data_IF_856788492303
#
_entry.id   IF_856788492303
#
_cell.length_a   1.000
_cell.length_b   1.000
_cell.length_c   1.000
_cell.angle_alpha   90.00
_cell.angle_beta   90.00
_cell.angle_gamma   90.00
#
_symmetry.space_group_name_H-M   'P 1'
#
loop_
_entity.id
_entity.type
_entity.pdbx_description
1 polymer ?
#
# COMPACT_ATOMS: atom_id res chain seq x y z
N UNK A 1 9.14 -8.26 3.43
CA UNK A 1 9.85 -7.48 3.94
C UNK A 1 11.50 -7.47 4.45
N UNK A 2 12.07 -6.19 4.19
CA UNK A 2 13.37 -6.10 4.79
C UNK A 2 14.05 -5.65 5.68
N UNK A 3 15.08 -5.45 6.23
CA UNK A 3 15.60 -4.45 7.27
C UNK A 3 15.61 -3.14 6.86
N UNK A 4 15.32 -2.72 5.95
CA UNK A 4 15.66 -1.29 5.46
C UNK A 4 14.23 -1.37 5.41
N UNK A 5 13.18 -1.91 4.85
CA UNK A 5 11.64 -1.56 4.80
C UNK A 5 10.91 -2.85 5.54
N UNK A 6 11.17 -3.10 6.47
CA UNK A 6 10.21 -3.67 7.55
C UNK A 6 8.86 -4.27 7.46
N UNK A 7 8.04 -3.09 7.19
CA UNK A 7 6.37 -3.24 6.87
C UNK A 7 6.38 -2.41 5.98
N UNK A 8 4.92 -2.61 5.28
CA UNK A 8 4.39 -1.95 4.31
C UNK A 8 3.13 -2.31 4.56
N UNK A 9 1.92 -1.02 3.70
CA UNK A 9 0.35 -1.00 4.27
C UNK A 9 0.17 -2.18 4.24
N UNK A 10 -1.06 -2.88 4.96
CA UNK A 10 -1.59 -4.24 4.67
C UNK A 10 -3.06 -3.24 5.24
N UNK A 11 -4.04 -4.16 4.68
CA UNK A 11 -5.76 -4.16 5.29
C UNK A 11 -5.82 -5.37 5.96
N UNK A 12 -6.64 -5.50 6.81
CA UNK A 12 -6.84 -6.37 7.69
C UNK A 12 -8.57 -6.26 8.40
N UNK A 13 -9.22 -7.01 8.58
CA UNK A 13 -10.37 -6.91 9.30
C UNK A 13 -10.41 -6.39 10.56
N UNK A 14 -10.93 -5.63 10.91
CA UNK A 14 -10.92 -5.48 12.46
C UNK A 14 -12.55 -4.75 12.44
N UNK A 15 -13.41 -4.91 13.09
CA UNK A 15 -14.71 -4.56 13.70
C UNK A 15 -14.47 -3.63 14.22
N UNK A 16 -15.59 -2.47 13.56
CA UNK A 16 -15.36 -0.67 14.06
C UNK A 16 -14.31 -0.12 14.05
N UNK A 17 -13.70 -0.72 12.39
CA UNK A 17 -12.29 0.22 12.34
C UNK A 17 -12.85 0.32 10.61
N UNK A 18 -12.11 2.01 10.61
CA UNK A 18 -12.10 2.22 8.96
C UNK A 18 -10.96 2.51 8.98
N UNK A 19 -10.58 2.65 7.39
CA UNK A 19 -9.86 2.71 6.34
C UNK A 19 -10.23 3.44 5.39
N UNK A 20 -9.56 5.28 5.31
CA UNK A 20 -9.40 5.95 3.99
C UNK A 20 -8.59 5.59 2.84
N UNK A 21 -9.05 5.23 1.83
CA UNK A 21 -8.28 5.51 0.57
C UNK A 21 -9.22 5.69 -0.74
N UNK A 22 -8.36 5.25 -1.82
CA UNK A 22 -8.63 6.15 -3.56
C UNK A 22 -9.27 5.02 -4.26
N UNK A 23 -10.63 4.98 -4.57
CA UNK A 23 -11.26 3.77 -5.35
C UNK A 23 -10.93 4.49 -6.86
N UNK A 24 -10.56 3.73 -7.31
CA UNK A 24 -10.17 3.53 -9.01
C UNK A 24 -10.91 2.89 -9.58
N UNK A 25 -11.80 3.62 -10.81
CA UNK A 25 -12.45 2.51 -11.92
C UNK A 25 -11.13 2.30 -12.93
N UNK A 26 -10.80 1.01 -12.89
CA UNK A 26 -10.37 0.30 -14.42
C UNK A 26 -10.64 -0.83 -14.89
N UNK A 27 -10.21 -1.08 -15.62
CA UNK A 27 -10.08 -2.62 -16.53
C UNK A 27 -9.65 -3.82 -15.99
N UNK A 28 -10.42 -4.77 -16.70
CA UNK A 28 -9.91 -6.34 -16.04
C UNK A 28 -8.62 -6.13 -16.49
N UNK A 29 -8.30 -5.64 -17.74
CA UNK A 29 -6.88 -6.05 -18.24
C UNK A 29 -5.95 -5.48 -17.28
N UNK A 30 -6.10 -4.37 -16.61
CA UNK A 30 -5.16 -3.29 -15.59
C UNK A 30 -5.18 -4.09 -14.52
N UNK A 31 -6.28 -4.17 -13.65
CA UNK A 31 -6.26 -5.51 -12.77
C UNK A 31 -5.55 -6.26 -12.95
N UNK A 32 -5.48 -7.17 -13.99
CA UNK A 32 -4.49 -8.39 -14.09
C UNK A 32 -3.28 -7.74 -13.90
N UNK A 33 -2.40 -6.45 -14.41
CA UNK A 33 -1.29 -6.59 -14.33
C UNK A 33 -0.85 -6.14 -13.06
N UNK A 34 -1.58 -4.47 -12.77
CA UNK A 34 -1.86 -4.75 -10.90
C UNK A 34 -1.40 -6.10 -10.23
N UNK A 35 -2.34 -7.20 -10.16
CA UNK A 35 -1.95 -8.48 -9.25
C UNK A 35 -0.90 -8.55 -10.08
N UNK A 36 -0.18 -8.92 -10.96
CA UNK A 36 0.77 -9.71 -11.37
C UNK A 36 2.48 -8.92 -11.05
N UNK A 37 2.00 -7.87 -10.74
CA UNK A 37 3.06 -6.89 -9.80
C UNK A 37 3.61 -7.01 -8.98
N UNK A 38 2.51 -7.02 -7.72
CA UNK A 38 2.49 -7.10 -6.49
C UNK A 38 3.31 -8.23 -6.35
N UNK A 39 3.25 -9.47 -7.03
CA UNK A 39 3.30 -11.12 -6.69
C UNK A 39 2.12 -12.07 -6.07
N UNK A 40 2.68 -13.15 -6.34
CA UNK A 40 1.83 -14.10 -5.99
C UNK A 40 1.09 -14.40 -4.65
N UNK A 41 2.40 -13.88 -3.41
CA UNK A 41 2.04 -13.63 -2.09
C UNK A 41 0.62 -12.55 -1.31
N UNK A 42 -0.05 -11.91 -2.50
CA UNK A 42 -1.38 -11.14 -2.08
C UNK A 42 -2.54 -11.91 -2.86
N UNK A 43 -3.50 -11.55 -2.27
CA UNK A 43 -4.64 -12.16 -2.28
C UNK A 43 -5.74 -11.01 -2.72
N UNK A 44 -6.78 -11.46 -3.79
CA UNK A 44 -7.68 -10.67 -4.44
C UNK A 44 -8.92 -10.43 -3.30
N UNK A 45 -8.74 -9.51 -2.53
CA UNK A 45 -10.67 -9.30 -1.69
C UNK A 45 -11.33 -8.56 -2.32
N UNK A 46 -12.62 -8.84 -2.31
CA UNK A 46 -13.83 -7.95 -2.35
C UNK A 46 -14.36 -6.93 -0.69
N UNK A 47 -14.26 -5.84 -1.13
CA UNK A 47 -15.09 -5.09 0.41
C UNK A 47 -15.81 -4.11 0.01
N UNK A 48 -16.20 -3.56 0.76
CA UNK A 48 -17.39 -2.49 0.06
C UNK A 48 -16.95 -1.09 0.77
N UNK A 49 -17.08 -0.55 -0.11
CA UNK A 49 -16.29 1.17 0.19
C UNK A 49 -17.53 2.37 -0.25
N UNK A 50 -17.71 3.22 0.61
CA UNK A 50 -18.30 3.78 0.75
C UNK A 50 -18.08 5.79 0.11
N UNK A 51 -18.50 6.30 -0.87
CA UNK A 51 -18.19 7.82 -1.10
C UNK A 51 -19.01 8.40 -1.53
N UNK A 52 -19.19 9.66 -0.99
CA UNK A 52 -20.49 11.06 -1.39
C UNK A 52 -21.67 10.13 -0.78
N UNK A 53 -22.12 8.93 -0.38
CA UNK A 53 -23.00 8.88 0.61
C UNK A 53 -23.60 7.31 -0.59
N UNK A 54 -22.61 7.42 -1.63
CA UNK A 54 -22.81 5.70 -2.53
C UNK A 54 -21.96 4.71 -1.89
N UNK A 55 -22.60 3.12 -1.94
CA UNK A 55 -22.14 2.30 -1.44
C UNK A 55 -21.03 1.61 -3.29
N UNK A 56 -20.29 1.11 -2.75
CA UNK A 56 -19.65 0.31 -4.11
C UNK A 56 -18.87 -0.65 -3.65
N UNK A 57 -19.01 -1.97 -4.34
CA UNK A 57 -18.00 -2.88 -4.63
C UNK A 57 -16.82 -3.18 -4.95
N UNK A 58 -16.01 -3.03 -4.20
CA UNK A 58 -14.19 -2.69 -4.84
C UNK A 58 -13.34 -4.15 -4.63
N UNK A 59 -12.79 -4.07 -5.21
CA UNK A 59 -11.40 -5.31 -4.74
C UNK A 59 -10.14 -4.45 -4.28
N UNK A 60 -9.44 -5.24 -3.47
CA UNK A 60 -8.15 -4.40 -2.95
C UNK A 60 -7.37 -5.92 -2.78
N UNK A 61 -6.64 -5.75 -2.72
CA UNK A 61 -4.95 -6.58 -2.60
C UNK A 61 -4.56 -7.02 -1.10
N UNK A 62 -4.57 -7.89 -0.39
CA UNK A 62 -4.68 -8.12 0.85
C UNK A 62 -3.12 -9.27 0.91
N UNK A 63 -2.18 -9.03 1.82
CA UNK A 63 -1.49 -10.27 2.33
C UNK A 63 -1.85 -10.73 3.31
N UNK A 64 -2.27 -11.83 3.16
CA UNK A 64 -2.80 -12.70 4.30
C UNK A 64 -1.76 -12.70 4.92
N UNK A 65 -2.00 -12.91 6.39
CA UNK A 65 -1.19 -12.66 7.82
C UNK A 65 -2.03 -13.29 8.95
N UNK A 66 -1.85 -13.71 9.62
CA UNK A 66 -2.64 -13.81 11.25
C UNK A 66 -2.40 -13.26 12.30
N UNK A 67 -0.46 -12.63 12.18
CA UNK A 67 -0.45 -11.32 12.73
C UNK A 67 -1.06 -9.95 12.68
N UNK A 68 -1.44 -9.64 14.21
CA UNK A 68 -1.83 -8.22 14.24
C UNK A 68 -1.02 -7.56 14.55
N UNK A 69 0.62 -7.66 14.34
CA UNK A 69 1.43 -7.03 15.01
C UNK A 69 2.21 -6.35 13.97
N UNK A 70 2.10 -5.09 14.44
CA UNK A 70 2.23 -3.79 13.52
C UNK A 70 3.79 -3.33 13.16
N UNK A 71 4.76 -4.47 12.26
CA UNK A 71 5.42 -4.02 12.03
C UNK A 71 6.05 -2.31 11.76
N UNK A 72 7.41 -1.87 11.97
CA UNK A 72 7.77 -0.44 11.74
C UNK A 72 7.69 0.05 10.08
N UNK A 73 7.20 0.50 9.61
CA UNK A 73 7.78 0.50 8.21
C UNK A 73 8.87 2.01 7.98
N UNK A 74 9.50 2.09 6.58
CA UNK A 74 10.59 3.04 6.23
C UNK A 74 10.25 4.32 6.36
N UNK A 75 11.22 4.92 6.57
CA UNK A 75 10.21 6.94 6.84
C UNK A 75 10.16 7.24 5.22
N UNK A 76 11.42 6.60 4.26
CA UNK A 76 10.74 6.94 3.09
C UNK A 76 9.31 6.44 2.52
N UNK A 77 8.98 5.37 3.12
CA UNK A 77 7.56 4.78 2.80
C UNK A 77 6.49 5.62 3.32
N UNK A 78 6.49 6.18 4.27
CA UNK A 78 5.52 6.78 5.11
C UNK A 78 5.48 8.05 4.62
N UNK A 79 6.59 8.53 4.17
CA UNK A 79 6.42 10.07 3.82
C UNK A 79 5.91 9.77 2.18
N UNK A 80 5.58 8.69 1.67
CA UNK A 80 5.02 8.40 0.30
C UNK A 80 3.83 8.63 0.51
N UNK A 81 2.87 7.44 1.59
CA UNK A 81 1.85 7.41 2.44
C UNK A 81 1.00 8.75 2.34
N UNK A 82 1.63 9.72 3.22
CA UNK A 82 1.34 10.92 3.61
C UNK A 82 1.20 11.96 2.54
N UNK A 83 1.90 11.74 1.47
CA UNK A 83 2.06 12.73 0.45
C UNK A 83 0.77 12.33 -0.81
N UNK A 84 0.47 10.95 -0.60
CA UNK A 84 -0.36 10.37 -1.68
C UNK A 84 -1.81 10.22 -0.74
N UNK A 85 -1.89 11.19 0.65
CA UNK A 85 -2.98 11.14 1.30
C UNK A 85 -3.59 12.33 0.96
N UNK A 86 -2.20 13.40 1.05
CA UNK A 86 -3.04 14.57 0.91
C UNK A 86 -3.36 14.93 -0.16
N UNK A 87 -2.43 14.67 -1.33
CA UNK A 87 -2.48 14.91 -2.38
C UNK A 87 -4.02 14.17 -3.30
N UNK A 88 -4.56 13.54 -2.24
CA UNK A 88 -6.15 12.88 -2.51
C UNK A 88 -7.16 13.00 -1.98
N UNK A 89 -6.79 14.08 -0.79
CA UNK A 89 -7.68 14.88 -0.38
C UNK A 89 -8.61 13.50 0.79
N UNK A 90 -7.42 12.54 1.77
CA UNK A 90 -8.03 12.17 2.59
C UNK A 90 -8.21 13.35 3.78
N UNK A 91 -8.87 12.66 4.95
CA UNK A 91 -9.09 13.59 5.75
C UNK A 91 -7.89 14.09 6.71
N UNK A 92 -8.23 15.01 7.21
CA UNK A 92 -6.71 15.28 8.11
C UNK A 92 -7.03 14.60 9.48
N UNK A 93 -7.93 13.80 9.95
CA UNK A 93 -7.58 13.08 11.07
C UNK A 93 -6.82 11.69 10.78
N UNK A 94 -7.48 11.24 9.54
CA UNK A 94 -7.16 9.99 8.71
C UNK A 94 -5.10 10.07 8.40
N UNK A 95 -4.92 11.46 8.14
CA UNK A 95 -3.10 11.68 7.84
C UNK A 95 -3.12 11.66 8.99
N UNK A 96 -3.28 12.16 10.29
CA UNK A 96 -2.94 12.31 11.52
C UNK A 96 -2.25 11.09 12.13
N UNK A 97 -3.52 9.95 11.96
CA UNK A 97 -2.91 8.54 12.37
C UNK A 97 -2.28 7.90 11.43
N UNK A 98 -1.60 8.25 9.97
CA UNK A 98 -0.65 7.69 9.44
C UNK A 98 1.00 8.30 9.85
N UNK A 99 0.28 9.14 10.31
CA UNK A 99 1.82 10.31 10.14
C UNK A 99 2.26 9.34 12.23
N UNK A 100 1.28 8.93 12.70
CA UNK A 100 1.81 8.46 13.98
C UNK A 100 2.61 6.73 13.97
N UNK A 101 2.46 6.21 13.19
CA UNK A 101 2.85 4.98 12.74
C UNK A 101 4.73 4.87 12.98
N UNK A 102 5.16 4.19 13.69
CA UNK A 102 6.38 3.96 14.01
C UNK A 102 7.40 4.02 12.17
N UNK A 103 8.39 4.30 12.40
CA UNK A 103 9.16 4.40 11.26
C UNK A 103 10.85 4.34 11.57
N UNK A 104 11.36 3.76 10.76
CA UNK A 104 12.61 3.51 11.08
C UNK A 104 13.51 3.96 9.53
N UNK A 105 14.50 4.73 9.69
CA UNK A 105 15.52 5.73 9.44
C UNK A 105 16.85 5.27 9.33
N UNK A 106 17.88 4.68 8.10
CA UNK A 106 18.60 4.36 7.88
C UNK A 106 19.54 4.86 6.65
N UNK A 107 20.46 6.04 7.15
CA UNK A 107 20.55 7.33 6.00
C UNK A 107 21.20 6.65 4.83
N UNK A 108 22.46 5.92 4.89
CA UNK A 108 23.20 5.05 3.89
C UNK A 108 22.70 4.11 3.16
N UNK A 109 21.61 3.05 3.92
CA UNK A 109 21.11 2.29 3.28
C UNK A 109 19.51 2.71 2.69
N UNK A 110 19.07 3.54 3.03
CA UNK A 110 17.92 3.95 2.78
C UNK A 110 17.95 4.73 1.65
N UNK A 111 18.68 5.37 1.36
CA UNK A 111 19.56 5.81 -0.03
C UNK A 111 19.79 4.48 -1.79
N UNK A 112 20.77 3.82 -0.68
CA UNK A 112 21.17 2.65 -1.78
C UNK A 112 19.41 1.72 -2.30
N UNK A 113 18.97 1.61 -0.85
CA UNK A 113 17.74 1.05 -1.32
C UNK A 113 16.52 1.80 -2.59
N UNK A 114 16.94 2.93 -2.33
CA UNK A 114 16.08 3.68 -3.29
C UNK A 114 16.29 3.43 -5.15
N UNK A 115 17.40 3.63 -5.31
CA UNK A 115 17.96 2.82 -6.33
C UNK A 115 17.68 1.63 -7.28
N UNK A 116 17.89 0.86 -5.52
CA UNK A 116 17.64 -0.83 -5.95
C UNK A 116 16.49 -0.61 -6.00
N UNK A 117 15.54 -0.64 -5.83
CA UNK A 117 14.26 -0.80 -5.62
C UNK A 117 13.29 0.40 -6.87
N UNK A 118 13.89 1.19 -7.91
CA UNK A 118 13.67 1.70 -8.80
C UNK A 118 14.39 0.31 -9.99
N UNK A 119 15.24 -0.07 -9.92
CA UNK A 119 15.66 -0.84 -10.87
C UNK A 119 14.62 -2.01 -10.77
N UNK A 120 14.16 -2.73 -10.01
CA UNK A 120 13.83 -4.07 -9.27
C UNK A 120 11.91 -3.74 -9.59
N UNK A 121 11.57 -2.50 -9.57
CA UNK A 121 10.02 -2.47 -10.11
C UNK A 121 10.43 -1.89 -11.97
N UNK A 122 11.37 -1.36 -12.38
CA UNK A 122 11.77 -1.15 -13.50
C UNK A 122 12.01 -2.58 -14.63
N UNK A 123 12.32 -3.58 -13.96
CA UNK A 123 12.90 -5.08 -14.33
C UNK A 123 11.30 -5.74 -14.03
N UNK A 124 10.65 -5.71 -13.26
CA UNK A 124 9.05 -6.29 -13.28
C UNK A 124 8.28 -5.99 -14.37
N UNK A 125 8.25 -4.65 -14.15
CA UNK A 125 7.33 -3.91 -15.70
C UNK A 125 7.78 -4.77 -16.86
N UNK A 126 9.09 -4.63 -16.76
CA UNK A 126 9.36 -5.60 -18.41
C UNK A 126 8.86 -6.92 -18.71
N UNK A 127 8.79 -7.54 -17.61
CA UNK A 127 8.43 -8.75 -17.88
C UNK A 127 6.93 -9.03 -18.30
N UNK A 128 6.42 -7.92 -17.65
CA UNK A 128 4.66 -7.91 -17.67
C UNK A 128 4.24 -7.62 -19.40
N UNK A 129 5.34 -7.07 -20.51
CA UNK A 129 4.62 -6.68 -21.58
C UNK A 129 5.61 -7.44 -22.42
N UNK A 130 5.96 -9.16 -21.92
CA UNK A 130 6.18 -10.03 -22.69
C UNK A 130 4.93 -11.08 -23.00
#
# INVERSE_FOLDING_TARGET
PNFVEPGFANISHQSGSKVEGILHEISNLELKKIIASEGPEYEVSEITVYTNDKKFLAKTLIWPTDSLEELPTSRRYLNLLLKAAKENGLSDGYIKEIRKKKAVYYPFLSEYYKIYAYFWVKSRAKKVNK
#
